data_IF_558184648290
#
_entry.id   IF_558184648290
#
_cell.length_a   1.000
_cell.length_b   1.000
_cell.length_c   1.000
_cell.angle_alpha   90.00
_cell.angle_beta   90.00
_cell.angle_gamma   90.00
#
_symmetry.space_group_name_H-M   'P 1'
#
loop_
_entity.id
_entity.type
_entity.pdbx_description
1 polymer ?
#
# COMPACT_ATOMS: atom_id res chain seq x y z
N UNK A 1 -16.41 -12.89 6.64
CA UNK A 1 -16.90 -11.23 6.58
C UNK A 1 -16.23 -10.20 7.02
N UNK A 2 -15.21 -9.27 6.52
CA UNK A 2 -14.74 -8.79 7.46
C UNK A 2 -15.45 -7.31 7.45
N UNK A 3 -15.91 -6.59 8.71
CA UNK A 3 -16.66 -5.61 8.92
C UNK A 3 -16.14 -4.30 9.70
N UNK A 4 -15.57 -3.04 9.05
CA UNK A 4 -14.67 -2.64 9.45
C UNK A 4 -15.12 -1.51 10.52
N UNK A 5 -16.46 -1.70 11.03
CA UNK A 5 -17.21 -0.76 12.21
C UNK A 5 -16.95 -2.67 13.45
N UNK A 6 -16.66 -3.57 13.07
CA UNK A 6 -17.18 -4.87 14.48
C UNK A 6 -15.30 -4.56 14.56
N UNK A 7 -14.21 -4.49 13.17
CA UNK A 7 -12.92 -4.53 13.49
C UNK A 7 -12.53 -3.26 14.54
N UNK A 8 -13.45 -1.84 14.44
CA UNK A 8 -12.85 -0.89 14.92
C UNK A 8 -13.02 -0.87 16.18
N UNK A 9 -14.46 -2.09 16.52
CA UNK A 9 -15.03 -2.11 18.28
C UNK A 9 -14.08 -3.03 18.65
N UNK A 10 -13.21 -4.05 18.29
CA UNK A 10 -12.63 -4.50 18.65
C UNK A 10 -11.25 -3.91 19.14
N UNK A 11 -10.85 -3.51 18.07
CA UNK A 11 -9.57 -2.57 18.47
C UNK A 11 -9.56 -1.74 18.97
N UNK A 12 -10.48 -0.68 19.72
CA UNK A 12 -11.06 -0.30 20.23
C UNK A 12 -10.46 -0.76 21.87
N UNK A 13 -10.37 -2.24 21.91
CA UNK A 13 -10.72 -2.56 23.68
C UNK A 13 -10.55 -3.84 23.66
N UNK A 14 -9.50 -4.66 22.43
CA UNK A 14 -8.59 -5.84 22.45
C UNK A 14 -7.48 -5.73 23.26
N UNK A 15 -7.08 -6.56 24.06
CA UNK A 15 -5.86 -6.94 24.80
C UNK A 15 -4.78 -7.36 23.77
N UNK A 16 -3.86 -7.26 24.12
CA UNK A 16 -2.42 -7.83 23.37
C UNK A 16 -2.79 -9.54 23.77
N UNK A 17 -2.99 -10.21 24.66
CA UNK A 17 -3.31 -11.22 24.81
C UNK A 17 -4.54 -12.19 23.73
N UNK A 18 -5.41 -10.97 23.91
CA UNK A 18 -6.51 -11.27 22.68
C UNK A 18 -6.55 -11.54 21.45
N UNK A 19 -5.70 -10.56 20.63
CA UNK A 19 -4.80 -10.44 19.49
C UNK A 19 -3.65 -11.71 19.50
N UNK A 20 -2.66 -11.87 20.32
CA UNK A 20 -2.19 -13.08 20.51
C UNK A 20 -3.05 -14.93 19.93
N UNK A 21 -4.42 -14.52 20.78
CA UNK A 21 -5.31 -15.68 20.21
C UNK A 21 -5.34 -15.43 19.18
N UNK A 22 -6.28 -14.76 18.86
CA UNK A 22 -6.60 -14.34 17.52
C UNK A 22 -5.67 -14.36 16.02
N UNK A 23 -4.67 -13.85 16.39
CA UNK A 23 -3.54 -14.32 15.51
C UNK A 23 -2.94 -15.67 15.47
N UNK A 24 -2.81 -16.66 16.64
CA UNK A 24 -2.64 -17.85 16.33
C UNK A 24 -3.51 -18.69 15.34
N UNK A 25 -5.14 -18.59 15.85
CA UNK A 25 -6.12 -19.05 15.35
C UNK A 25 -6.04 -18.66 13.75
N UNK A 26 -5.59 -17.66 13.41
CA UNK A 26 -6.36 -16.87 12.08
C UNK A 26 -4.61 -17.47 11.15
N UNK A 27 -3.58 -17.40 11.79
CA UNK A 27 -2.27 -18.22 11.01
C UNK A 27 -2.70 -19.61 10.88
N UNK A 28 -3.21 -19.98 11.90
CA UNK A 28 -3.31 -21.56 11.69
C UNK A 28 -4.49 -21.62 9.81
N UNK A 29 -5.32 -21.32 10.51
CA UNK A 29 -6.56 -21.11 9.35
C UNK A 29 -6.10 -21.32 7.95
N UNK A 30 -5.11 -19.88 8.01
CA UNK A 30 -4.93 -19.15 6.96
C UNK A 30 -3.61 -20.53 6.20
N UNK A 31 -2.46 -21.09 7.06
CA UNK A 31 -1.70 -21.96 6.09
C UNK A 31 -2.57 -23.76 6.34
N UNK A 32 -3.72 -23.69 6.77
CA UNK A 32 -4.38 -24.96 5.48
C UNK A 32 -5.00 -24.40 4.54
N UNK A 33 -5.05 -23.25 4.22
CA UNK A 33 -5.63 -22.49 2.66
C UNK A 33 -4.20 -22.40 1.58
N UNK A 34 -5.05 -23.36 0.71
CA UNK A 34 -4.34 -22.97 -0.84
C UNK A 34 -4.43 -22.09 -1.47
N UNK A 35 -5.44 -20.64 -1.72
CA UNK A 35 -4.94 -19.37 -1.99
C UNK A 35 -6.21 -18.47 -1.01
N UNK A 36 -5.68 -17.70 -1.09
CA UNK A 36 -6.55 -16.32 -0.57
C UNK A 36 -6.98 -15.55 -1.82
N UNK A 37 -8.39 -15.19 -1.67
CA UNK A 37 -8.75 -14.50 -2.24
C UNK A 37 -9.28 -13.04 -1.68
N UNK A 38 -8.76 -11.69 -1.57
CA UNK A 38 -9.49 -10.68 -1.02
C UNK A 38 -9.99 -9.71 -1.99
N UNK A 39 -11.32 -9.29 -1.69
CA UNK A 39 -12.56 -9.21 -2.40
C UNK A 39 -12.81 -7.48 -1.04
N UNK A 40 -12.35 -6.34 -1.05
CA UNK A 40 -12.20 -4.96 0.01
C UNK A 40 -13.49 -4.87 -0.84
N UNK A 41 -14.43 -4.06 -0.26
CA UNK A 41 -15.27 -3.01 -0.40
C UNK A 41 -15.54 -2.20 0.62
N UNK A 42 -15.09 -1.89 1.71
CA UNK A 42 -15.05 -0.55 2.24
C UNK A 42 -15.88 0.67 2.06
N UNK A 43 -17.02 0.90 2.97
CA UNK A 43 -17.73 2.18 2.57
C UNK A 43 -16.78 3.75 3.64
N UNK A 44 -16.68 3.75 3.85
CA UNK A 44 -15.92 4.62 4.82
C UNK A 44 -14.17 4.30 5.02
N UNK A 45 -13.39 4.93 4.29
CA UNK A 45 -12.02 5.29 4.55
C UNK A 45 -11.70 5.68 5.60
N UNK A 46 -11.96 6.22 6.13
CA UNK A 46 -11.84 7.54 8.06
C UNK A 46 -12.36 6.17 8.88
N UNK A 47 -13.16 4.92 8.52
CA UNK A 47 -13.58 4.17 9.69
C UNK A 47 -12.94 3.75 11.26
N UNK A 48 -11.19 3.59 11.21
CA UNK A 48 -10.95 3.43 12.33
C UNK A 48 -9.77 4.95 12.78
N UNK A 49 -10.15 5.63 12.26
CA UNK A 49 -9.88 7.07 12.68
C UNK A 49 -9.60 7.13 14.04
N UNK A 50 -10.45 6.78 14.60
CA UNK A 50 -10.30 6.76 16.49
C UNK A 50 -10.12 5.60 17.23
N UNK A 51 -9.68 4.87 16.50
CA UNK A 51 -8.97 3.83 17.50
C UNK A 51 -7.42 4.23 17.73
N UNK A 52 -7.26 4.50 18.99
CA UNK A 52 -6.10 4.51 19.26
C UNK A 52 -4.57 4.20 18.51
N UNK A 53 -3.65 4.73 18.65
CA UNK A 53 -2.00 4.71 17.72
C UNK A 53 -1.85 3.25 18.02
N UNK A 54 -1.26 3.21 19.97
CA UNK A 54 -1.13 2.01 20.41
C UNK A 54 -1.87 0.76 20.32
N UNK A 55 -3.41 1.26 20.39
CA UNK A 55 -3.99 -0.21 19.97
C UNK A 55 -3.75 -0.79 17.86
N UNK A 56 -3.38 0.21 17.46
CA UNK A 56 -3.48 0.05 15.87
C UNK A 56 -1.59 -0.90 15.78
N UNK A 57 -0.75 0.03 16.37
CA UNK A 57 0.38 -0.18 16.25
C UNK A 57 0.58 -2.10 16.99
N UNK A 58 -0.12 -2.20 17.98
CA UNK A 58 -0.54 -3.59 19.06
C UNK A 58 -1.20 -4.63 17.60
N UNK A 59 -2.26 -4.35 16.82
CA UNK A 59 -2.48 -5.08 15.61
C UNK A 59 -1.56 -5.46 15.00
N UNK A 60 -0.86 -4.32 14.13
CA UNK A 60 -0.05 -4.43 13.16
C UNK A 60 0.71 -5.53 13.65
N UNK A 61 1.81 -5.25 15.00
CA UNK A 61 2.46 -6.41 14.96
C UNK A 61 1.92 -7.14 15.83
N UNK A 62 1.23 -7.95 16.58
CA UNK A 62 0.21 -8.89 17.04
C UNK A 62 -0.11 -10.03 16.12
N UNK A 63 -0.85 -9.23 15.16
CA UNK A 63 -1.61 -9.93 14.17
C UNK A 63 -1.61 -9.91 12.46
N UNK A 64 -1.63 -8.47 12.26
CA UNK A 64 -0.93 -8.63 10.88
C UNK A 64 0.24 -9.19 10.52
N UNK A 65 0.94 -8.90 11.51
CA UNK A 65 2.63 -9.16 10.72
C UNK A 65 2.33 -11.03 10.64
N UNK A 66 2.44 -11.92 11.59
CA UNK A 66 2.23 -13.08 11.50
C UNK A 66 1.06 -13.67 10.31
N UNK A 67 -0.23 -13.05 10.83
CA UNK A 67 -1.39 -13.75 9.83
C UNK A 67 -1.58 -13.14 8.30
N UNK A 68 -0.98 -11.86 7.95
CA UNK A 68 -1.03 -11.66 6.62
C UNK A 68 0.38 -11.28 6.10
N UNK A 69 1.09 -11.01 6.53
CA UNK A 69 2.51 -10.52 5.80
C UNK A 69 3.43 -12.46 6.11
N UNK A 70 3.57 -13.02 7.25
CA UNK A 70 4.26 -13.97 7.21
C UNK A 70 3.86 -14.91 6.40
N UNK A 71 2.05 -15.40 6.29
CA UNK A 71 1.51 -16.42 6.42
C UNK A 71 0.71 -16.49 4.81
N UNK A 72 0.48 -15.04 5.01
CA UNK A 72 -0.58 -14.68 3.29
C UNK A 72 -0.10 -14.76 2.51
N UNK A 73 1.31 -13.65 2.79
CA UNK A 73 2.17 -13.22 1.61
C UNK A 73 2.68 -13.84 1.48
N UNK A 74 3.95 -14.37 2.15
CA UNK A 74 5.09 -15.31 2.04
C UNK A 74 4.58 -17.16 1.99
N UNK A 75 3.71 -16.98 2.34
CA UNK A 75 3.46 -19.08 2.01
C UNK A 75 2.43 -19.31 1.61
N UNK A 76 1.24 -18.56 0.94
CA UNK A 76 0.32 -18.90 0.28
C UNK A 76 -0.15 -18.00 -0.72
N UNK A 77 -0.62 -18.31 -1.80
CA UNK A 77 -1.03 -18.04 -3.50
C UNK A 77 -2.21 -16.81 -3.15
N UNK A 78 -2.05 -16.08 -3.34
CA UNK A 78 -3.17 -14.62 -3.32
C UNK A 78 -3.40 -14.02 -4.09
N UNK A 79 -4.83 -13.70 -4.04
CA UNK A 79 -4.49 -11.91 -5.46
C UNK A 79 -5.85 -10.62 -3.92
N UNK A 80 -5.52 -9.47 -4.75
CA UNK A 80 -6.60 -9.06 -3.42
C UNK A 80 -6.83 -7.98 -4.76
N UNK A 81 -8.75 -7.51 -4.61
CA UNK A 81 -9.44 -6.28 -5.23
C UNK A 81 -9.92 -5.76 -4.47
N UNK A 82 -10.45 -4.98 -4.98
CA UNK A 82 -11.77 -4.00 -4.80
C UNK A 82 -13.02 -3.89 -5.39
N UNK A 83 -13.72 -3.80 -4.59
CA UNK A 83 -15.45 -3.89 -5.29
C UNK A 83 -15.24 -2.20 -5.31
N UNK A 84 -15.80 -1.62 -6.31
CA UNK A 84 -15.96 -0.13 -6.70
C UNK A 84 -17.34 0.10 -5.44
N UNK A 85 -17.36 1.61 -4.61
CA UNK A 85 -17.77 1.55 -4.15
C UNK A 85 -18.95 3.23 -3.81
N UNK A 86 -19.12 3.32 -2.78
CA UNK A 86 -20.11 4.59 -2.89
C UNK A 86 -18.75 5.47 -2.46
N UNK A 87 -18.12 4.57 -1.62
CA UNK A 87 -17.03 5.90 -0.82
C UNK A 87 -15.77 6.14 -1.55
N UNK A 88 -15.87 5.00 -2.52
CA UNK A 88 -14.68 5.18 -3.21
C UNK A 88 -15.21 6.22 -4.88
N UNK A 89 -16.34 6.33 -5.31
CA UNK A 89 -16.78 7.16 -6.15
C UNK A 89 -16.76 8.96 -5.61
N UNK A 90 -17.35 9.12 -3.95
CA UNK A 90 -17.07 10.47 -3.27
C UNK A 90 -15.68 10.88 -3.34
N UNK A 91 -14.80 9.58 -3.26
CA UNK A 91 -13.65 10.70 -3.32
C UNK A 91 -12.93 10.74 -4.35
N UNK A 92 -13.32 9.75 -5.78
CA UNK A 92 -12.97 10.31 -7.12
C UNK A 92 -13.65 11.41 -7.45
N UNK A 93 -14.43 11.68 -6.71
CA UNK A 93 -15.36 12.93 -7.20
C UNK A 93 -16.43 12.92 -8.73
N UNK A 94 -17.21 11.45 -8.25
CA UNK A 94 -17.70 10.74 -9.53
C UNK A 94 -19.48 10.60 -9.16
N UNK A 95 -20.00 10.18 -9.65
CA UNK A 95 -21.13 9.52 -9.41
C UNK A 95 -20.94 7.69 -9.53
N UNK A 96 -21.80 7.16 -8.59
CA UNK A 96 -20.98 5.52 -8.43
C UNK A 96 -21.01 5.26 -9.41
N UNK A 97 -22.06 5.49 -10.80
CA UNK A 97 -22.51 4.85 -12.18
C UNK A 97 -20.94 5.11 -12.78
N UNK A 98 -20.84 6.41 -13.04
CA UNK A 98 -19.72 6.59 -13.56
C UNK A 98 -18.15 5.98 -13.73
N UNK A 99 -18.30 5.79 -11.60
CA UNK A 99 -16.90 5.15 -11.73
C UNK A 99 -17.02 3.61 -11.49
N UNK A 100 -18.16 3.16 -11.29
CA UNK A 100 -17.94 1.37 -11.76
C UNK A 100 -17.34 1.74 -13.25
N UNK A 101 -18.21 2.11 -13.86
CA UNK A 101 -17.58 1.72 -15.35
C UNK A 101 -16.36 1.91 -15.57
N UNK A 102 -15.82 3.28 -15.10
CA UNK A 102 -14.74 3.45 -15.57
C UNK A 102 -13.73 2.29 -14.76
N UNK A 103 -13.99 2.20 -13.11
CA UNK A 103 -13.25 0.84 -12.44
C UNK A 103 -13.33 -0.48 -13.03
N UNK A 104 -14.30 -0.87 -13.63
CA UNK A 104 -14.67 -2.00 -14.08
C UNK A 104 -13.69 -1.96 -15.48
N UNK A 105 -13.67 -0.93 -16.42
CA UNK A 105 -12.64 -0.58 -17.61
C UNK A 105 -11.46 -0.89 -16.96
N UNK A 106 -11.03 -0.44 -16.77
CA UNK A 106 -9.66 -1.12 -15.96
C UNK A 106 -9.30 -1.94 -15.03
N UNK A 107 -10.03 -2.81 -14.66
CA UNK A 107 -9.94 -4.31 -13.82
C UNK A 107 -9.99 -4.93 -14.87
N UNK A 108 -10.79 -4.99 -16.13
CA UNK A 108 -10.93 -6.08 -17.13
C UNK A 108 -9.94 -5.71 -18.15
N UNK A 109 -8.89 -5.37 -18.27
CA UNK A 109 -7.80 -5.22 -18.93
C UNK A 109 -6.89 -6.32 -19.44
N UNK A 110 -6.90 -6.27 -21.04
CA UNK A 110 -5.55 -7.77 -21.18
C UNK A 110 -4.53 -7.58 -20.15
N UNK A 111 -4.20 -8.24 -19.44
CA UNK A 111 -2.86 -8.26 -18.09
C UNK A 111 -1.60 -9.06 -18.93
N UNK A 112 -2.06 -10.06 -19.90
CA UNK A 112 -0.87 -10.59 -20.64
C UNK A 112 -0.67 -10.32 -22.02
N UNK A 113 -1.46 -8.92 -22.61
CA UNK A 113 -0.71 -7.80 -23.23
C UNK A 113 -0.28 -6.77 -22.51
N UNK A 114 -0.72 -5.81 -21.58
CA UNK A 114 0.01 -5.19 -20.76
C UNK A 114 1.33 -6.26 -20.10
N UNK A 115 1.50 -7.32 -19.71
CA UNK A 115 2.76 -7.97 -19.10
C UNK A 115 3.84 -8.02 -20.16
N UNK A 116 3.46 -8.20 -21.53
CA UNK A 116 4.15 -7.77 -22.61
C UNK A 116 4.75 -6.63 -23.20
N UNK A 117 3.55 -5.75 -22.92
CA UNK A 117 3.86 -4.02 -23.17
C UNK A 117 5.35 -3.65 -22.39
N UNK A 118 5.00 -4.14 -21.23
CA UNK A 118 5.70 -3.64 -19.71
C UNK A 118 7.30 -4.19 -20.44
N UNK A 119 7.61 -5.05 -21.08
CA UNK A 119 9.10 -5.63 -20.86
C UNK A 119 9.86 -4.28 -21.38
N UNK A 120 10.02 -3.77 -22.90
CA UNK A 120 10.99 -2.62 -22.74
C UNK A 120 11.60 -1.57 -21.84
N UNK A 121 10.63 -1.59 -20.85
CA UNK A 121 10.48 -0.85 -19.42
C UNK A 121 11.20 -1.55 -18.68
N UNK A 122 11.47 -2.62 -18.30
CA UNK A 122 11.43 -3.65 -17.45
C UNK A 122 13.24 -3.69 -18.05
N UNK A 123 13.43 -3.64 -19.51
CA UNK A 123 14.71 -4.09 -19.79
C UNK A 123 15.46 -2.66 -19.88
N UNK A 124 15.13 -1.52 -20.26
CA UNK A 124 16.00 -0.46 -19.74
C UNK A 124 15.94 -0.25 -17.80
N UNK A 125 15.09 -0.83 -17.12
CA UNK A 125 15.78 -0.60 -15.84
C UNK A 125 16.59 -0.99 -15.57
N UNK A 126 16.35 -2.45 -15.90
CA UNK A 126 17.70 -3.61 -15.63
C UNK A 126 18.86 -3.05 -15.98
N UNK A 127 18.54 -2.52 -16.64
CA UNK A 127 20.52 -1.80 -17.41
C UNK A 127 20.58 -0.51 -16.89
N UNK A 128 20.26 0.31 -16.61
CA UNK A 128 20.22 1.82 -15.39
C UNK A 128 20.71 1.45 -14.09
N UNK A 129 21.72 2.01 -13.63
CA UNK A 129 21.87 2.55 -12.92
C UNK A 129 21.76 3.86 -12.16
N UNK A 130 21.85 4.65 -12.75
CA UNK A 130 21.03 6.20 -11.97
C UNK A 130 19.55 6.47 -12.64
N UNK A 131 19.00 7.01 -11.60
CA UNK A 131 17.84 7.58 -11.96
C UNK A 131 17.87 9.11 -10.99
N UNK A 132 17.38 10.20 -11.54
CA UNK A 132 17.09 11.47 -11.59
C UNK A 132 15.21 11.38 -11.64
N UNK A 133 14.38 12.17 -10.15
CA UNK A 133 12.98 12.62 -10.67
C UNK A 133 13.37 13.76 -10.29
N UNK A 134 12.00 14.34 -11.31
CA UNK A 134 12.54 15.95 -11.17
C UNK A 134 10.61 16.14 -11.62
N UNK A 135 10.43 16.73 -10.58
CA UNK A 135 8.92 17.57 -10.62
C UNK A 135 8.90 19.19 -9.99
N UNK A 136 7.89 19.54 -9.64
CA UNK A 136 7.47 20.71 -8.81
C UNK A 136 8.08 20.63 -7.56
N UNK A 137 8.77 21.04 -7.15
CA UNK A 137 10.12 20.91 -5.16
C UNK A 137 10.34 19.92 -5.03
N UNK A 138 10.41 18.92 -6.74
CA UNK A 138 11.33 17.04 -6.23
C UNK A 138 12.40 17.55 -7.13
N UNK A 139 13.33 16.53 -6.31
CA UNK A 139 14.30 17.13 -7.25
C UNK A 139 15.61 15.41 -6.39
N UNK A 140 15.20 14.20 -6.70
CA UNK A 140 15.11 13.24 -6.50
C UNK A 140 16.25 12.29 -7.34
N UNK A 141 17.55 12.26 -6.72
CA UNK A 141 18.83 10.90 -7.53
C UNK A 141 18.85 9.47 -6.57
N UNK A 142 19.17 8.56 -6.83
CA UNK A 142 19.41 7.39 -6.48
C UNK A 142 20.12 6.19 -7.58
N UNK A 143 20.42 5.36 -7.11
CA UNK A 143 20.64 4.08 -7.72
C UNK A 143 19.85 3.08 -7.98
N UNK A 144 20.02 2.42 -8.68
CA UNK A 144 18.76 1.13 -9.17
C UNK A 144 19.64 -0.22 -9.63
N UNK A 145 20.95 0.15 -9.33
CA UNK A 145 22.29 -0.42 -10.03
C UNK A 145 21.43 -1.89 -8.82
N UNK A 146 21.82 -2.98 -10.23
CA UNK A 146 21.72 -4.91 -9.62
C UNK A 146 20.15 -4.96 -8.85
N UNK A 147 19.66 -4.37 -8.68
CA UNK A 147 17.84 -4.06 -8.08
C UNK A 147 17.07 -4.36 -9.79
N UNK A 148 16.54 -5.61 -9.36
CA UNK A 148 15.60 -6.38 -10.77
C UNK A 148 14.05 -5.35 -10.55
N UNK A 149 13.96 -5.06 -11.76
CA UNK A 149 12.58 -4.55 -12.29
C UNK A 149 11.36 -5.59 -12.20
N UNK A 150 10.49 -5.51 -11.61
CA UNK A 150 9.46 -6.57 -11.44
C UNK A 150 7.94 -5.47 -11.77
N UNK A 151 7.44 -6.45 -12.55
CA UNK A 151 6.27 -6.28 -13.43
C UNK A 151 4.64 -6.28 -12.44
N UNK A 152 4.00 -5.71 -12.20
CA UNK A 152 3.20 -5.74 -11.78
C UNK A 152 1.95 -6.13 -13.09
N UNK A 153 1.11 -7.49 -13.18
CA UNK A 153 0.45 -7.62 -14.53
C UNK A 153 -1.01 -8.31 -14.12
N UNK A 154 -1.33 -7.54 -13.10
CA UNK A 154 -2.86 -8.67 -12.50
C UNK A 154 -2.53 -9.90 -12.48
N UNK A 155 -1.33 -10.69 -11.50
CA UNK A 155 -1.30 -11.78 -10.53
C UNK A 155 -1.68 -11.72 -9.19
N UNK A 156 -1.21 -10.58 -8.37
CA UNK A 156 -1.73 -10.37 -7.23
C UNK A 156 -2.50 -9.03 -6.77
N UNK A 157 -2.48 -8.36 -7.57
CA UNK A 157 -3.69 -7.14 -7.40
C UNK A 157 -4.71 -6.61 -8.92
N UNK A 158 -5.57 -6.54 -8.79
CA UNK A 158 -6.44 -5.75 -9.46
C UNK A 158 -7.36 -4.70 -8.96
N UNK A 159 -7.16 -3.60 -10.09
CA UNK A 159 -6.30 -3.48 -11.28
C UNK A 159 -5.06 -3.19 -10.59
N UNK A 160 -4.14 -3.43 -12.05
CA UNK A 160 -2.97 -3.80 -11.86
C UNK A 160 -1.94 -2.60 -13.27
N UNK A 161 -1.23 -2.61 -12.91
CA UNK A 161 -0.38 -1.99 -14.27
C UNK A 161 1.09 -1.16 -14.10
N UNK A 162 2.05 -1.85 -13.02
CA UNK A 162 3.02 -1.18 -12.84
C UNK A 162 4.41 -1.56 -13.22
N UNK A 163 5.42 -1.05 -12.98
CA UNK A 163 7.05 -1.88 -13.23
C UNK A 163 7.40 -0.49 -12.21
N UNK A 164 7.81 -1.69 -11.06
CA UNK A 164 8.70 -0.60 -10.23
C UNK A 164 10.31 -1.87 -9.92
N UNK A 165 10.54 -0.81 -9.19
CA UNK A 165 11.89 -1.76 -8.70
C UNK A 165 12.18 -0.79 -6.99
N UNK A 166 13.47 -0.79 -6.70
CA UNK A 166 13.70 -0.17 -5.31
C UNK A 166 15.03 0.41 -5.16
N UNK A 167 15.51 2.14 -4.80
CA UNK A 167 16.45 2.22 -5.00
C UNK A 167 17.82 1.47 -3.91
N UNK A 168 18.85 1.49 -4.32
CA UNK A 168 20.16 1.04 -3.41
C UNK A 168 19.64 1.68 -2.02
N UNK A 169 20.09 1.25 -1.07
CA UNK A 169 19.94 2.24 -0.25
C UNK A 169 20.46 3.48 0.51
N UNK A 170 21.44 3.19 0.23
CA UNK A 170 22.70 4.33 0.69
C UNK A 170 22.51 5.73 -0.70
N UNK A 171 21.77 5.28 -1.42
CA UNK A 171 21.94 6.43 -2.68
C UNK A 171 21.44 6.90 -2.67
N UNK A 172 20.05 7.15 -2.32
CA UNK A 172 19.20 8.14 -2.24
C UNK A 172 19.56 9.47 -1.79
N UNK A 173 19.16 10.48 -2.88
CA UNK A 173 19.76 12.06 -1.64
C UNK A 173 19.19 12.75 -3.00
N UNK A 174 18.53 13.97 -2.12
CA UNK A 174 17.15 15.06 -2.50
C UNK A 174 16.52 14.88 -1.57
N UNK A 175 15.72 15.80 -2.85
CA UNK A 175 13.99 16.07 -1.85
C UNK A 175 13.32 15.93 -2.96
N UNK A 176 12.06 15.37 -2.38
CA UNK A 176 10.53 14.48 -3.04
C UNK A 176 9.68 15.37 -2.67
N UNK A 177 8.31 15.89 -3.20
CA UNK A 177 7.37 16.61 -2.49
C UNK A 177 6.17 15.46 -2.99
N UNK A 178 5.02 15.13 -2.32
CA UNK A 178 4.13 14.43 -2.61
C UNK A 178 2.99 15.75 -2.82
N UNK A 179 2.28 16.17 -4.26
CA UNK A 179 1.11 16.75 -4.23
C UNK A 179 -0.27 15.91 -4.43
N UNK A 180 -0.36 15.01 -4.06
CA UNK A 180 -1.43 13.91 -3.73
C UNK A 180 -1.54 13.58 -2.21
N UNK A 181 -2.95 14.04 -1.95
CA UNK A 181 -3.17 13.70 -0.34
C UNK A 181 -2.97 12.41 -0.28
N UNK A 182 -2.23 11.65 1.26
CA UNK A 182 -2.49 10.26 1.39
C UNK A 182 -3.15 9.89 2.68
N UNK A 183 -3.80 8.76 2.62
CA UNK A 183 -4.78 8.04 4.39
C UNK A 183 -3.55 7.06 5.01
N UNK A 184 -3.34 7.50 5.56
CA UNK A 184 -3.04 6.74 6.59
C UNK A 184 -2.99 6.88 8.65
N UNK A 185 -3.76 5.14 8.42
CA UNK A 185 -4.43 4.72 9.63
C UNK A 185 -5.84 5.75 9.65
N UNK A 186 -6.62 6.14 9.13
CA UNK A 186 -7.36 7.07 9.15
C UNK A 186 -7.46 8.85 9.14
N UNK A 187 -5.75 9.13 9.43
CA UNK A 187 -5.36 10.65 9.31
C UNK A 187 -5.18 10.88 7.73
N UNK A 188 -5.56 11.70 7.38
CA UNK A 188 -4.91 12.42 5.98
C UNK A 188 -3.73 13.46 5.52
N UNK A 189 -2.70 12.64 4.83
CA UNK A 189 -1.95 13.81 4.85
C UNK A 189 -1.55 14.20 4.00
N UNK A 190 -1.35 15.67 3.60
CA UNK A 190 -1.33 16.48 2.55
C UNK A 190 0.13 17.54 2.57
N UNK A 191 0.59 17.23 1.16
CA UNK A 191 2.16 18.27 1.03
C UNK A 191 3.46 17.53 1.59
N UNK A 192 3.30 16.27 1.65
CA UNK A 192 4.53 15.12 2.43
C UNK A 192 5.35 15.57 1.72
N UNK A 193 6.51 16.39 2.35
CA UNK A 193 7.75 17.21 1.94
C UNK A 193 9.19 15.60 2.76
N UNK A 194 9.79 15.24 1.62
CA UNK A 194 11.03 14.30 2.55
C UNK A 194 12.37 14.78 2.13
N UNK A 195 13.06 14.92 2.57
CA UNK A 195 14.69 15.38 2.06
C UNK A 195 15.09 14.67 2.84
N UNK A 196 16.18 13.56 1.74
CA UNK A 196 16.97 12.02 1.70
C UNK A 196 18.67 12.48 1.41
N UNK A 197 19.33 11.64 2.61
CA UNK A 197 20.96 12.52 2.72
C UNK A 197 21.40 10.67 2.65
N UNK A 198 21.80 10.44 1.85
CA UNK A 198 22.79 8.73 1.65
C UNK A 198 21.83 7.60 1.98
N UNK A 199 20.70 8.28 1.73
CA UNK A 199 19.88 6.93 1.89
C UNK A 199 18.40 7.14 3.12
N UNK A 200 18.89 8.03 4.14
CA UNK A 200 18.46 8.29 5.18
C UNK A 200 17.31 9.35 5.00
N UNK A 201 16.17 9.72 6.09
CA UNK A 201 15.41 10.82 6.08
C UNK A 201 15.59 11.74 6.74
N UNK A 202 16.25 12.82 6.32
CA UNK A 202 17.05 13.77 7.13
C UNK A 202 16.07 15.14 7.57
N UNK A 203 15.07 15.09 7.26
CA UNK A 203 13.53 15.91 7.27
C UNK A 203 12.69 15.49 6.74
N UNK A 204 11.84 15.51 7.12
CA UNK A 204 10.40 15.22 7.41
C UNK A 204 9.20 16.19 7.35
N UNK A 205 8.33 16.69 6.36
CA UNK A 205 7.27 18.12 6.90
C UNK A 205 6.15 17.50 6.17
N UNK A 206 4.88 17.81 6.77
CA UNK A 206 3.78 17.49 6.21
C UNK A 206 2.49 18.56 6.81
N UNK A 207 0.92 18.49 6.87
CA UNK A 207 0.28 19.50 6.98
C UNK A 207 0.22 19.02 8.80
N UNK A 208 0.75 17.73 9.29
CA UNK A 208 1.02 17.82 10.33
C UNK A 208 2.39 17.17 10.53
N UNK A 209 3.21 17.56 10.36
CA UNK A 209 4.66 17.18 10.77
C UNK A 209 4.87 16.04 11.77
N UNK A 210 4.44 16.29 13.39
CA UNK A 210 4.63 15.33 13.92
C UNK A 210 4.51 13.91 13.70
N UNK A 211 2.71 13.91 13.54
CA UNK A 211 2.04 12.65 13.36
C UNK A 211 3.08 12.30 11.86
N UNK A 212 3.49 12.57 10.96
CA UNK A 212 4.72 12.00 9.99
C UNK A 212 5.65 11.76 9.96
N UNK A 213 6.31 12.37 11.70
CA UNK A 213 7.56 11.80 11.53
C UNK A 213 7.32 10.68 12.56
N UNK A 214 6.33 10.26 13.12
CA UNK A 214 6.42 9.20 14.02
C UNK A 214 5.75 8.02 12.96
N UNK A 215 5.60 8.27 11.86
CA UNK A 215 6.07 7.04 10.89
C UNK A 215 7.19 6.84 10.12
N UNK A 216 7.92 7.99 10.11
CA UNK A 216 9.41 7.68 9.49
C UNK A 216 10.30 7.14 10.91
#
# INVERSE_FOLDING_TARGET
LHDRRVERAVLKHVTDEQLEHMAAHDARLMSEMQCYIGVRGGQNSYELSDVPDDRMQAYNRIYNHPVHHEQRVCKTKWVVMRYPTEGMSQLAGMSTEAFEDFYFKVCCLDYAKMEKAMQPLVNLMNKTDKVRIVAKDTDLTFSIKDIPAVTCSGRMNIPDGEVYTAPVKNSVNGVIHYNAPSIENGFRFEDVRLVFKDGKIIEATANNSAAANAIF
#
